data_IF_947351352291
#
_entry.id   IF_947351352291
#
_cell.length_a   1.000
_cell.length_b   1.000
_cell.length_c   1.000
_cell.angle_alpha   90.00
_cell.angle_beta   90.00
_cell.angle_gamma   90.00
#
_symmetry.space_group_name_H-M   'P 1'
#
loop_
_entity.id
_entity.type
_entity.pdbx_description
1 polymer ?
#
# COMPACT_ATOMS: atom_id res chain seq x y z
N UNK A 1 -18.51 -32.76 -43.15
CA UNK A 1 -17.50 -32.24 -43.18
C UNK A 1 -17.64 -31.49 -41.73
N UNK A 2 -16.97 -31.62 -41.10
CA UNK A 2 -17.21 -30.36 -39.74
C UNK A 2 -15.80 -30.49 -39.64
N UNK A 3 -15.09 -28.85 -39.86
CA UNK A 3 -13.63 -28.45 -39.01
C UNK A 3 -13.69 -28.55 -37.54
N UNK A 4 -12.83 -29.09 -37.30
CA UNK A 4 -12.34 -29.00 -35.78
C UNK A 4 -11.70 -27.54 -35.50
N UNK A 5 -12.18 -26.53 -34.93
CA UNK A 5 -11.31 -25.27 -34.70
C UNK A 5 -10.42 -25.93 -33.79
N UNK A 6 -9.08 -25.98 -33.85
CA UNK A 6 -7.96 -25.85 -32.68
C UNK A 6 -8.43 -24.62 -32.03
N UNK A 7 -8.34 -24.74 -30.63
CA UNK A 7 -7.98 -23.54 -29.32
C UNK A 7 -7.16 -23.65 -29.44
N UNK A 8 -5.99 -23.00 -30.37
CA UNK A 8 -4.78 -22.36 -29.79
C UNK A 8 -4.88 -21.59 -28.41
N UNK A 9 -4.78 -22.66 -26.88
CA UNK A 9 -4.39 -22.48 -26.14
C UNK A 9 -3.07 -21.15 -25.74
N UNK A 10 -3.18 -19.81 -26.15
CA UNK A 10 -2.35 -18.93 -25.92
C UNK A 10 -1.51 -19.04 -24.45
N UNK A 11 -0.56 -18.64 -23.86
CA UNK A 11 -0.59 -18.65 -22.84
C UNK A 11 -0.10 -17.20 -22.23
N UNK A 12 -1.70 -17.30 -21.33
CA UNK A 12 -2.03 -16.60 -20.76
C UNK A 12 -0.99 -16.01 -19.37
N UNK A 13 -0.15 -16.77 -19.53
CA UNK A 13 0.61 -16.64 -18.02
C UNK A 13 1.98 -16.06 -17.98
N UNK A 14 2.30 -14.74 -19.06
CA UNK A 14 3.62 -14.53 -18.86
C UNK A 14 3.73 -13.00 -18.48
N UNK A 15 2.47 -12.24 -18.63
CA UNK A 15 2.33 -11.15 -18.69
C UNK A 15 2.28 -10.49 -17.03
N UNK A 16 1.74 -11.66 -16.53
CA UNK A 16 1.45 -11.12 -14.67
C UNK A 16 2.77 -11.07 -13.73
N UNK A 17 3.96 -11.04 -13.94
CA UNK A 17 4.67 -11.29 -13.20
C UNK A 17 5.69 -9.57 -13.42
N UNK A 18 5.06 -8.43 -14.33
CA UNK A 18 5.09 -7.38 -13.97
C UNK A 18 4.22 -6.57 -13.19
N UNK A 19 3.08 -7.33 -12.55
CA UNK A 19 2.19 -6.60 -12.01
C UNK A 19 2.56 -4.84 -11.57
N UNK A 20 2.06 -4.33 -12.73
CA UNK A 20 2.05 -2.84 -12.15
C UNK A 20 2.57 -1.73 -11.49
N UNK A 21 3.64 -0.86 -11.80
CA UNK A 21 3.39 0.19 -10.30
C UNK A 21 2.45 1.03 -9.87
N UNK A 22 1.29 0.62 -10.12
CA UNK A 22 -0.25 0.77 -9.74
C UNK A 22 -0.52 0.32 -8.63
N UNK A 23 0.39 -0.09 -7.55
CA UNK A 23 -0.55 1.01 -6.47
C UNK A 23 0.54 1.33 -5.46
N UNK A 24 1.42 2.16 -5.50
CA UNK A 24 2.06 2.98 -3.95
C UNK A 24 1.56 4.22 -3.99
N UNK A 25 0.41 4.68 -4.99
CA UNK A 25 0.13 5.96 -5.04
C UNK A 25 1.43 7.53 -5.59
N UNK A 26 1.87 7.93 -5.44
CA UNK A 26 2.43 8.57 -5.96
C UNK A 26 3.91 8.22 -5.87
N UNK A 27 4.36 6.77 -4.97
CA UNK A 27 5.64 6.79 -4.88
C UNK A 27 6.43 5.67 -5.86
N UNK A 28 7.08 6.78 -6.62
CA UNK A 28 8.10 6.30 -7.74
C UNK A 28 8.92 5.06 -7.70
N UNK A 29 8.11 3.95 -7.49
CA UNK A 29 9.48 2.66 -7.77
C UNK A 29 9.75 2.44 -8.87
N UNK A 30 10.83 2.08 -9.18
CA UNK A 30 11.21 1.62 -10.59
C UNK A 30 10.21 0.90 -10.88
N UNK A 31 10.25 0.53 -12.45
CA UNK A 31 9.61 -0.19 -13.40
C UNK A 31 9.59 -1.81 -13.24
N UNK A 32 10.54 -1.76 -11.94
CA UNK A 32 11.32 -3.09 -12.13
C UNK A 32 10.24 -3.93 -10.90
N UNK A 33 9.51 -4.87 -12.07
CA UNK A 33 9.05 -6.00 -11.76
C UNK A 33 9.04 -6.65 -10.19
N UNK A 34 8.52 -6.42 -9.18
CA UNK A 34 8.98 -6.75 -7.80
C UNK A 34 8.21 -8.10 -7.64
N UNK A 35 9.28 -9.07 -6.95
CA UNK A 35 9.04 -10.09 -6.16
C UNK A 35 8.09 -9.84 -5.56
N UNK A 36 6.89 -10.73 -4.81
CA UNK A 36 5.69 -10.53 -3.98
C UNK A 36 6.52 -10.56 -2.56
N UNK A 37 7.74 -10.60 -2.48
CA UNK A 37 8.63 -10.48 -0.51
C UNK A 37 9.03 -8.92 -1.31
N UNK A 38 9.43 -8.62 -1.94
CA UNK A 38 9.76 -7.18 -2.63
C UNK A 38 8.71 -6.18 -2.03
N UNK A 39 7.50 -6.80 -2.38
CA UNK A 39 6.21 -5.59 -2.61
C UNK A 39 5.79 -5.83 -1.35
N UNK A 40 6.35 -6.92 -0.05
CA UNK A 40 5.94 -6.76 1.20
C UNK A 40 6.83 -6.16 1.92
N UNK A 41 8.08 -6.06 1.52
CA UNK A 41 9.37 -4.93 1.95
C UNK A 41 9.10 -3.67 1.84
N UNK A 42 8.68 -3.13 0.52
CA UNK A 42 8.30 -1.90 0.48
C UNK A 42 7.08 -1.31 1.14
N UNK A 43 5.78 -2.31 0.83
CA UNK A 43 4.70 -1.64 2.33
C UNK A 43 4.88 -1.75 3.71
N UNK A 44 6.07 -2.62 4.00
CA UNK A 44 6.41 -2.60 5.55
C UNK A 44 6.63 -1.00 5.34
N UNK A 45 7.65 -0.81 4.28
CA UNK A 45 8.63 0.41 4.75
C UNK A 45 7.91 1.76 4.59
N UNK A 46 6.83 1.68 3.73
CA UNK A 46 5.62 2.57 3.46
C UNK A 46 4.98 2.69 4.89
N UNK A 47 4.73 1.63 5.53
CA UNK A 47 3.44 1.65 7.13
C UNK A 47 4.87 2.47 7.76
N UNK A 48 6.14 2.24 7.93
CA UNK A 48 6.70 2.57 8.86
C UNK A 48 6.96 4.07 9.17
N UNK A 49 7.29 4.41 7.87
CA UNK A 49 6.69 5.81 7.32
C UNK A 49 5.69 6.97 7.57
N UNK A 50 4.65 6.45 7.82
CA UNK A 50 3.34 6.41 8.01
C UNK A 50 3.63 6.77 10.01
N UNK A 51 4.45 5.62 10.39
CA UNK A 51 4.44 5.37 11.75
C UNK A 51 5.33 7.06 12.43
N UNK A 52 6.51 6.90 11.38
CA UNK A 52 7.62 7.99 12.09
C UNK A 52 7.08 9.23 11.66
N UNK A 53 6.51 9.50 10.34
CA UNK A 53 5.52 10.70 10.38
C UNK A 53 4.49 11.57 12.09
N UNK A 54 3.98 10.21 12.31
CA UNK A 54 3.09 10.35 13.10
C UNK A 54 3.36 10.25 14.40
N UNK A 55 4.52 9.86 14.67
CA UNK A 55 5.41 9.64 16.15
C UNK A 55 6.02 10.99 15.97
N UNK A 56 6.36 11.59 15.31
CA UNK A 56 6.57 13.44 15.15
C UNK A 56 5.83 14.75 15.43
N UNK A 57 4.80 14.29 14.53
CA UNK A 57 3.89 15.19 14.37
C UNK A 57 2.80 15.14 15.54
N UNK A 58 2.52 14.27 16.42
CA UNK A 58 1.20 14.33 17.02
C UNK A 58 2.08 13.71 18.56
N UNK A 59 3.45 13.72 18.83
CA UNK A 59 4.51 13.49 20.15
C UNK A 59 4.45 12.09 20.61
N UNK A 60 4.53 11.48 19.73
CA UNK A 60 3.88 9.88 20.11
C UNK A 60 5.10 9.09 19.97
N UNK A 61 6.13 9.75 20.02
CA UNK A 61 7.94 9.32 19.88
C UNK A 61 7.76 7.80 20.85
N UNK A 62 7.18 8.23 22.40
CA UNK A 62 7.34 6.82 23.20
C UNK A 62 6.64 5.56 22.70
N UNK A 63 5.54 5.78 21.75
CA UNK A 63 4.80 4.53 21.47
C UNK A 63 5.38 4.05 19.88
N UNK A 64 6.34 5.18 19.63
CA UNK A 64 7.26 4.36 18.14
C UNK A 64 8.39 3.72 18.79
N UNK A 65 8.96 4.41 20.07
CA UNK A 65 10.32 3.77 20.51
C UNK A 65 9.72 2.29 20.80
N UNK A 66 8.32 2.49 21.48
CA UNK A 66 7.97 0.56 22.02
C UNK A 66 7.70 -0.39 20.87
N UNK A 67 7.43 0.36 20.25
CA UNK A 67 6.99 -0.22 18.89
C UNK A 67 8.01 -0.88 18.20
N UNK A 68 9.29 -0.07 17.85
CA UNK A 68 10.50 -0.68 17.07
C UNK A 68 11.39 -1.03 18.24
N UNK A 69 11.54 -1.15 19.44
CA UNK A 69 12.18 -2.31 20.11
C UNK A 69 11.93 -3.78 20.10
N UNK A 70 10.17 -3.93 20.27
CA UNK A 70 9.20 -4.71 20.23
C UNK A 70 9.81 -5.62 18.75
N UNK A 71 9.62 -5.15 18.13
CA UNK A 71 9.70 -5.85 16.40
C UNK A 71 11.46 -5.35 15.89
N UNK A 72 12.65 -5.20 16.30
CA UNK A 72 13.37 -4.80 16.56
C UNK A 72 13.69 -5.71 14.97
N UNK A 73 13.78 -7.07 15.37
CA UNK A 73 14.76 -8.03 14.82
C UNK A 73 13.86 -8.38 13.01
N UNK A 74 12.68 -8.21 13.44
CA UNK A 74 11.59 -8.18 11.75
C UNK A 74 12.05 -6.74 11.28
N UNK A 75 11.87 -5.85 11.78
CA UNK A 75 12.33 -4.30 11.11
C UNK A 75 13.58 -4.09 10.78
N UNK A 76 14.78 -4.59 11.61
CA UNK A 76 16.20 -5.34 11.04
C UNK A 76 16.05 -5.95 9.42
N UNK A 77 15.76 -6.67 9.55
CA UNK A 77 15.42 -8.13 8.39
C UNK A 77 15.02 -7.15 7.32
N UNK A 78 13.52 -6.39 7.70
CA UNK A 78 13.34 -5.58 6.19
C UNK A 78 14.42 -4.59 5.79
N UNK A 79 15.06 -3.80 6.74
CA UNK A 79 15.90 -2.82 6.50
C UNK A 79 16.89 -3.40 5.32
N UNK A 80 17.50 -4.64 6.11
CA UNK A 80 18.54 -5.47 4.75
C UNK A 80 17.99 -5.66 3.06
N UNK A 81 16.42 -6.19 3.13
CA UNK A 81 15.60 -6.70 2.31
C UNK A 81 15.47 -5.60 1.28
N UNK A 82 15.09 -4.08 2.23
CA UNK A 82 15.03 -3.14 1.03
C UNK A 82 15.85 -2.96 0.34
N UNK A 83 17.36 -2.69 1.18
CA UNK A 83 19.05 -1.88 0.54
C UNK A 83 19.05 -3.16 -0.05
N UNK A 84 18.63 -4.24 -0.03
CA UNK A 84 19.01 -5.54 -1.09
C UNK A 84 18.52 -5.46 -2.47
N UNK A 85 17.22 -5.19 -2.39
CA UNK A 85 16.11 -4.81 -3.48
C UNK A 85 16.74 -3.18 -4.16
N UNK A 86 17.01 -2.41 -3.51
CA UNK A 86 17.71 -0.87 -4.42
C UNK A 86 19.02 -1.37 -5.21
N UNK A 87 19.58 -1.77 -4.03
CA UNK A 87 20.99 -2.64 -4.60
C UNK A 87 20.89 -3.19 -6.03
N UNK A 88 19.74 -4.16 -6.18
CA UNK A 88 19.62 -4.93 -7.24
C UNK A 88 18.97 -4.59 -8.83
N UNK A 89 18.14 -3.10 -8.06
CA UNK A 89 17.68 -2.69 -9.22
C UNK A 89 18.35 -1.37 -9.42
N UNK A 90 18.83 -0.14 -9.23
CA UNK A 90 19.61 0.85 -9.20
C UNK A 90 21.18 0.63 -8.93
N UNK A 91 21.67 -0.47 -8.53
CA UNK A 91 23.34 -0.99 -8.92
C UNK A 91 23.95 0.13 -8.19
N UNK A 92 25.00 1.25 -8.74
CA UNK A 92 25.72 1.93 -8.17
C UNK A 92 25.38 2.98 -7.56
N UNK A 93 24.10 2.98 -8.15
CA UNK A 93 22.77 4.21 -7.69
C UNK A 93 22.28 3.82 -6.38
N UNK A 94 22.02 2.88 -5.61
CA UNK A 94 20.94 2.33 -5.27
C UNK A 94 21.32 3.24 -3.74
N UNK A 95 21.81 3.57 -2.84
CA UNK A 95 22.02 4.29 -1.75
C UNK A 95 20.83 5.83 -1.90
N UNK A 96 21.63 6.24 -3.07
CA UNK A 96 20.93 7.75 -3.17
C UNK A 96 19.48 7.73 -3.70
N UNK A 97 19.08 6.32 -4.61
CA UNK A 97 17.73 6.31 -4.92
C UNK A 97 16.54 5.60 -3.64
N UNK A 98 17.34 4.77 -2.88
CA UNK A 98 16.69 4.63 -1.51
C UNK A 98 16.31 5.77 -0.75
N UNK A 99 17.01 6.98 -0.25
CA UNK A 99 17.37 7.59 0.16
C UNK A 99 16.15 9.03 -0.33
N UNK A 100 15.86 8.77 -1.68
CA UNK A 100 14.88 9.60 -2.54
C UNK A 100 13.25 8.97 -2.07
N UNK A 101 13.22 7.66 -2.39
CA UNK A 101 12.68 7.01 -1.99
C UNK A 101 11.98 7.19 -0.34
N UNK A 102 13.09 6.69 0.45
CA UNK A 102 11.81 7.35 2.25
C UNK A 102 12.05 8.77 2.30
N UNK A 103 12.67 9.55 2.08
CA UNK A 103 11.90 11.19 1.55
C UNK A 103 10.39 11.50 0.59
N UNK A 104 10.21 10.06 -0.17
CA UNK A 104 9.38 10.45 -0.69
C UNK A 104 7.81 10.08 0.13
N UNK A 105 8.67 8.75 0.87
CA UNK A 105 7.33 8.39 1.56
C UNK A 105 7.35 8.89 2.88
N UNK A 106 8.19 9.91 3.76
CA UNK A 106 7.71 10.78 4.67
C UNK A 106 6.95 11.86 4.52
N UNK A 107 7.36 12.33 3.04
CA UNK A 107 6.17 13.57 2.51
C UNK A 107 4.93 13.18 2.35
N UNK A 108 4.77 12.08 1.62
CA UNK A 108 3.43 11.10 1.07
C UNK A 108 2.67 11.49 2.56
N UNK A 109 3.22 10.52 3.73
CA UNK A 109 3.00 9.92 5.01
C UNK A 109 2.54 11.27 5.34
N UNK A 110 3.54 12.84 5.43
CA UNK A 110 2.93 14.31 5.70
C UNK A 110 1.36 14.33 4.99
N UNK A 111 1.50 14.69 3.87
CA UNK A 111 0.38 15.17 2.77
C UNK A 111 -0.91 14.11 3.59
N UNK A 112 -1.10 13.22 4.13
CA UNK A 112 -2.50 12.57 4.20
C UNK A 112 -2.91 12.70 5.57
N UNK A 113 -1.95 13.37 6.68
CA UNK A 113 -1.72 13.84 8.00
C UNK A 113 -2.71 15.08 7.39
N UNK A 114 -2.71 16.15 6.59
CA UNK A 114 -3.37 17.08 6.49
C UNK A 114 -4.37 17.25 6.07
N UNK A 115 -4.90 15.70 5.43
CA UNK A 115 -6.09 15.41 4.78
C UNK A 115 -7.02 14.67 6.29
N UNK A 116 -6.22 15.12 6.96
CA UNK A 116 -7.48 13.29 7.96
C UNK A 116 -7.51 14.21 9.28
N UNK A 117 -8.55 15.30 9.50
CA UNK A 117 -9.03 15.62 11.04
C UNK A 117 -8.64 14.50 12.44
N UNK A 118 -8.67 13.48 12.57
CA UNK A 118 -8.79 12.38 13.02
C UNK A 118 -7.45 11.48 13.40
N UNK A 119 -6.58 12.14 12.81
CA UNK A 119 -4.59 11.77 12.46
C UNK A 119 -4.11 11.46 13.35
N UNK A 120 -4.23 11.53 14.56
CA UNK A 120 -3.56 11.74 15.30
C UNK A 120 -3.48 10.79 16.49
N UNK A 121 -5.67 10.60 16.78
CA UNK A 121 -6.09 9.37 17.56
C UNK A 121 -5.95 8.20 16.59
N UNK A 122 -6.13 8.21 15.50
CA UNK A 122 -6.34 7.24 14.52
C UNK A 122 -5.02 6.47 14.93
N UNK A 123 -3.42 7.23 14.72
CA UNK A 123 -2.33 6.67 14.52
C UNK A 123 -1.88 5.95 16.24
N UNK A 124 -2.39 6.59 16.76
CA UNK A 124 -2.01 6.48 18.36
C UNK A 124 -2.77 4.62 18.67
N UNK A 125 -4.08 4.64 18.30
CA UNK A 125 -4.35 3.13 17.79
C UNK A 125 -3.82 2.57 17.15
N UNK A 126 -3.29 2.51 15.94
CA UNK A 126 -2.61 1.54 15.38
C UNK A 126 -1.22 1.57 16.08
N UNK A 127 -0.56 2.13 16.54
CA UNK A 127 0.81 2.15 17.45
C UNK A 127 0.74 0.93 18.40
N UNK A 128 -0.39 1.15 18.84
CA UNK A 128 -1.06 0.43 20.45
C UNK A 128 -1.43 -1.56 19.54
N UNK A 129 -2.03 -0.96 18.11
CA UNK A 129 -2.54 -2.54 17.59
C UNK A 129 -1.12 -3.31 17.10
N UNK A 130 -0.18 -2.44 16.58
CA UNK A 130 1.38 -3.34 16.05
C UNK A 130 1.72 -3.39 16.67
N UNK A 131 2.63 -2.39 17.98
CA UNK A 131 2.38 -3.36 18.95
C UNK A 131 2.42 -4.60 20.01
N UNK A 132 0.89 -4.65 19.83
CA UNK A 132 0.63 -5.97 20.44
C UNK A 132 0.81 -6.89 19.68
N UNK A 133 1.16 -7.13 18.34
CA UNK A 133 1.67 -8.19 17.39
C UNK A 133 2.77 -9.20 18.04
N UNK A 134 2.47 -10.35 17.57
CA UNK A 134 3.57 -11.15 18.00
C UNK A 134 5.45 -10.73 17.52
N UNK A 135 6.29 -10.95 18.01
CA UNK A 135 7.45 -10.20 17.22
C UNK A 135 7.81 -10.48 16.09
N UNK A 136 6.93 -11.08 15.07
CA UNK A 136 7.49 -11.62 13.92
C UNK A 136 6.09 -11.11 13.43
N UNK A 137 5.35 -10.37 13.65
CA UNK A 137 3.90 -10.46 13.40
C UNK A 137 3.26 -8.86 12.55
N UNK A 138 4.62 -7.77 12.41
CA UNK A 138 4.70 -6.67 11.89
C UNK A 138 4.29 -6.52 10.91
N UNK A 139 4.72 -7.26 9.76
CA UNK A 139 4.42 -7.14 8.39
C UNK A 139 3.34 -7.94 8.15
N UNK A 140 2.82 -9.00 8.34
CA UNK A 140 1.11 -9.08 8.41
C UNK A 140 0.06 -8.32 8.87
N UNK A 141 0.22 -7.76 10.09
CA UNK A 141 -0.57 -6.65 10.41
C UNK A 141 -0.40 -5.41 9.24
N UNK A 142 0.77 -4.85 8.83
CA UNK A 142 1.02 -3.81 7.91
C UNK A 142 0.51 -4.18 6.92
N UNK A 143 0.39 -5.23 6.22
CA UNK A 143 0.04 -5.88 4.62
C UNK A 143 -1.54 -6.06 5.38
N UNK A 144 -2.35 -6.86 6.10
CA UNK A 144 -3.48 -6.49 6.24
C UNK A 144 -4.21 -5.40 6.44
N UNK A 145 -3.51 -4.27 6.57
CA UNK A 145 -3.97 -2.77 7.18
C UNK A 145 -4.26 -1.71 5.69
N UNK A 146 -2.71 -2.45 4.78
CA UNK A 146 -3.13 -2.03 3.11
C UNK A 146 -4.37 -2.14 2.52
N UNK A 147 -4.29 -3.74 3.19
CA UNK A 147 -5.49 -3.92 2.38
C UNK A 147 -6.95 -3.15 2.22
N UNK A 148 -7.03 -3.56 3.74
CA UNK A 148 -8.22 -2.64 4.46
C UNK A 148 -8.49 -1.26 3.37
N UNK A 149 -7.41 -0.66 3.53
CA UNK A 149 -7.05 0.57 2.85
C UNK A 149 -7.39 0.95 1.65
N UNK A 150 -7.25 -0.36 1.07
CA UNK A 150 -7.33 -0.20 -0.51
C UNK A 150 -8.91 -0.33 -0.51
N UNK A 151 -9.25 -1.61 0.17
CA UNK A 151 -10.58 -1.93 -0.10
C UNK A 151 -11.81 -0.82 -0.11
N UNK A 152 -11.19 -0.56 1.13
CA UNK A 152 -12.36 0.94 1.79
C UNK A 152 -12.50 1.67 0.65
N UNK A 153 -10.99 2.35 0.03
CA UNK A 153 -11.27 3.43 -0.96
C UNK A 153 -11.68 2.82 -2.09
N UNK A 154 -12.11 1.76 -2.86
CA UNK A 154 -12.44 1.21 -3.76
C UNK A 154 -14.11 1.27 -3.51
N UNK A 155 -14.30 0.77 -2.15
CA UNK A 155 -15.77 1.26 -1.80
C UNK A 155 -16.49 1.99 -1.38
N UNK A 156 -15.86 3.46 -2.02
CA UNK A 156 -16.55 4.68 -1.96
C UNK A 156 -16.33 5.17 -3.56
N UNK A 157 -16.30 4.25 -3.94
CA UNK A 157 -16.21 4.65 -5.80
C UNK A 157 -17.19 4.14 -6.04
N UNK A 158 -17.93 2.73 -5.29
CA UNK A 158 -19.13 2.35 -5.97
C UNK A 158 -20.39 3.00 -5.45
N UNK A 159 -19.93 3.88 -4.47
CA UNK A 159 -21.54 4.65 -3.60
C UNK A 159 -21.61 5.67 -4.66
N UNK A 160 -21.40 5.85 -5.60
CA UNK A 160 -21.60 7.15 -6.93
C UNK A 160 -23.13 6.38 -8.08
N UNK A 161 -22.88 4.71 -8.15
CA UNK A 161 -23.76 4.02 -9.32
C UNK A 161 -25.37 4.30 -8.96
N UNK A 162 -25.73 4.81 -7.73
CA UNK A 162 -27.17 4.08 -7.50
C UNK A 162 -28.13 5.61 -7.16
N UNK A 163 -27.95 6.30 -7.94
CA UNK A 163 -28.62 7.62 -8.26
C UNK A 163 -28.95 8.16 -9.67
N UNK A 164 -28.87 7.23 -10.53
CA UNK A 164 -29.42 7.38 -11.77
C UNK A 164 -30.80 6.26 -12.01
N UNK A 165 -32.18 6.16 -12.08
CA UNK A 165 -33.14 5.50 -12.70
C UNK A 165 -34.08 5.26 -12.08
N UNK A 166 -35.19 5.82 -11.81
CA UNK A 166 -36.31 6.12 -11.63
C UNK A 166 -36.88 7.62 -11.71
N UNK A 167 -37.08 7.84 -12.95
CA UNK A 167 -38.34 8.78 -13.61
C UNK A 167 -38.83 7.74 -14.68
N UNK A 168 -40.02 7.65 -13.76
CA UNK A 168 -41.04 7.12 -14.86
C UNK A 168 -41.61 8.37 -15.00
N UNK A 169 -41.92 8.52 -16.20
CA UNK A 169 -42.88 9.49 -16.69
C UNK A 169 -43.72 8.35 -17.41
N UNK A 170 -44.94 8.42 -16.93
CA UNK A 170 -46.29 8.25 -18.01
C UNK A 170 -46.65 8.99 -19.19
N UNK A 171 -46.75 8.40 -20.06
CA UNK A 171 -47.59 9.59 -20.96
C UNK A 171 -48.38 9.18 -21.42
N UNK A 172 -49.53 10.53 -21.05
CA UNK A 172 -50.62 10.63 -21.53
C UNK A 172 -50.84 10.69 -22.54
N UNK A 173 -51.94 9.69 -22.90
CA UNK A 173 -52.57 9.79 -24.03
C UNK A 173 -53.98 10.59 -24.16
N UNK A 174 -54.30 11.72 -24.96
CA UNK A 174 -55.58 12.62 -24.86
C UNK A 174 -55.99 11.43 -26.07
N UNK A 175 -57.13 11.32 -25.83
CA UNK A 175 -58.90 11.58 -26.70
C UNK A 175 -59.80 11.15 -26.31
#
# INVERSE_FOLDING_TARGET
MAALAAVVLTPQNAVAACAQAEEFGDVRLPVACLTPEEGRTVRLRMFRADLAVAALSCQQQPLYNSLVTRHQDELVREGRALRALFQRIHRGNAERELNRFITHLANRASLKRLEAPAYCQTMARVFREAEAQPHQGLTAYALGRSVKTAAMAAATDMHTVTAMGTAAGQPKLDD
#
